data_IF_202548970891
#
_entry.id   IF_202548970891
#
_cell.length_a   1.000
_cell.length_b   1.000
_cell.length_c   1.000
_cell.angle_alpha   90.00
_cell.angle_beta   90.00
_cell.angle_gamma   90.00
#
_symmetry.space_group_name_H-M   'P 1'
#
loop_
_entity.id
_entity.type
_entity.pdbx_description
1 polymer ?
#
# COMPACT_ATOMS: atom_id res chain seq x y z
N UNK A 1 11.71 -29.28 -3.21
CA UNK A 1 11.11 -28.41 -2.84
C UNK A 1 10.10 -27.86 -1.66
N UNK A 2 11.53 -27.06 -0.98
CA UNK A 2 11.09 -26.50 0.27
C UNK A 2 11.20 -24.73 -0.09
N UNK A 3 11.72 -24.84 -1.44
CA UNK A 3 12.53 -22.91 -1.75
C UNK A 3 10.76 -21.96 -1.96
N UNK A 4 9.74 -22.74 -2.48
CA UNK A 4 8.30 -22.69 -2.76
C UNK A 4 7.40 -21.90 -1.30
N UNK A 5 7.71 -22.09 -0.84
CA UNK A 5 6.88 -22.30 0.19
C UNK A 5 7.27 -21.04 1.27
N UNK A 6 8.47 -20.85 1.27
CA UNK A 6 9.65 -19.54 2.57
C UNK A 6 9.21 -18.51 1.40
N UNK A 7 8.92 -18.21 0.17
CA UNK A 7 9.06 -17.21 -0.69
C UNK A 7 7.19 -17.03 -0.40
N UNK A 8 6.74 -17.82 -0.61
CA UNK A 8 4.95 -17.71 0.16
C UNK A 8 4.70 -17.07 1.63
N UNK A 9 5.51 -17.27 2.28
CA UNK A 9 5.32 -16.90 3.71
C UNK A 9 5.86 -15.63 3.96
N UNK A 10 6.87 -15.17 2.97
CA UNK A 10 7.58 -14.00 3.45
C UNK A 10 6.79 -13.07 2.77
N UNK A 11 5.72 -13.15 1.50
CA UNK A 11 4.99 -12.47 0.81
C UNK A 11 3.58 -12.63 1.55
N UNK A 12 3.13 -13.18 2.00
CA UNK A 12 2.02 -13.48 3.29
C UNK A 12 2.32 -12.31 4.55
N UNK A 13 3.35 -12.22 4.61
CA UNK A 13 4.13 -11.28 5.93
C UNK A 13 4.36 -9.96 5.05
N UNK A 14 4.83 -9.76 4.03
CA UNK A 14 4.78 -8.39 3.68
C UNK A 14 3.11 -8.03 3.27
N UNK A 15 2.64 -8.84 2.80
CA UNK A 15 1.46 -8.05 2.66
C UNK A 15 0.30 -8.06 4.01
N UNK A 16 0.76 -8.98 4.92
CA UNK A 16 0.26 -8.40 6.74
C UNK A 16 0.88 -7.37 7.34
N UNK A 17 2.30 -7.20 6.82
CA UNK A 17 2.84 -5.66 7.08
C UNK A 17 2.22 -4.36 6.51
N UNK A 18 2.05 -4.38 5.27
CA UNK A 18 1.10 -3.50 4.29
C UNK A 18 0.12 -3.16 4.88
N UNK A 19 -1.08 -3.93 5.12
CA UNK A 19 -2.29 -4.29 5.69
C UNK A 19 -2.34 -3.39 7.09
N UNK A 20 -1.66 -3.71 7.99
CA UNK A 20 -1.20 -2.96 9.17
C UNK A 20 -1.25 -1.89 9.39
N UNK A 21 0.06 -1.29 8.14
CA UNK A 21 0.34 0.22 8.19
C UNK A 21 -0.73 0.78 7.68
N UNK A 22 -1.35 0.13 6.72
CA UNK A 22 -2.92 1.09 6.32
C UNK A 22 -4.18 1.09 7.34
N UNK A 23 -4.03 -0.04 8.03
CA UNK A 23 -4.80 0.44 8.97
C UNK A 23 -4.36 1.33 10.16
N UNK A 24 -3.10 1.37 10.72
CA UNK A 24 -2.31 2.30 11.71
C UNK A 24 -2.86 3.74 11.50
N UNK A 25 -2.70 3.57 9.83
CA UNK A 25 -2.55 5.18 8.78
C UNK A 25 -4.24 5.76 9.17
N UNK A 26 -5.74 4.89 8.83
CA UNK A 26 -6.58 4.90 9.24
C UNK A 26 -6.88 5.51 10.66
N UNK A 27 -6.09 4.58 11.47
CA UNK A 27 -6.51 5.04 13.28
C UNK A 27 -6.40 6.16 13.50
N UNK A 28 -4.58 6.40 13.12
CA UNK A 28 -4.06 8.19 13.19
C UNK A 28 -4.83 9.02 12.77
N UNK A 29 -5.30 8.86 11.31
CA UNK A 29 -5.90 9.86 10.74
C UNK A 29 -7.29 10.03 11.64
N UNK A 30 -8.09 8.89 11.62
CA UNK A 30 -9.84 9.11 12.72
C UNK A 30 -9.27 9.56 14.29
N UNK A 31 -8.18 9.10 15.00
CA UNK A 31 -7.99 10.11 16.11
C UNK A 31 -7.66 11.17 15.79
N UNK A 32 -6.62 11.98 15.15
CA UNK A 32 -6.21 13.16 14.37
C UNK A 32 -7.78 14.00 14.21
N UNK A 33 -8.71 13.37 13.87
CA UNK A 33 -9.88 14.10 13.17
C UNK A 33 -10.75 14.20 14.40
N UNK A 34 -10.59 13.50 15.33
CA UNK A 34 -11.46 13.60 16.85
C UNK A 34 -10.99 14.53 18.08
N UNK A 35 -9.52 14.97 17.40
CA UNK A 35 -8.99 16.22 18.69
C UNK A 35 -9.02 17.68 17.96
N UNK A 36 -9.76 18.36 18.41
CA UNK A 36 -9.46 19.70 17.86
C UNK A 36 -8.41 20.52 18.83
N UNK A 37 -7.26 20.32 17.96
CA UNK A 37 -6.02 20.60 18.65
C UNK A 37 -5.34 21.72 17.60
N UNK A 38 -4.99 23.14 18.28
CA UNK A 38 -4.60 23.81 17.10
C UNK A 38 -3.72 24.43 16.49
N UNK A 39 -3.08 22.59 16.47
CA UNK A 39 -1.82 22.72 14.95
C UNK A 39 -2.02 21.61 14.09
N UNK A 40 -3.30 21.51 14.24
CA UNK A 40 -3.96 20.13 13.11
C UNK A 40 -3.48 20.21 11.93
N UNK A 41 -3.54 20.59 10.73
CA UNK A 41 -3.08 20.66 9.75
C UNK A 41 -1.66 20.19 9.94
N UNK A 42 -0.44 20.80 10.14
CA UNK A 42 0.58 20.42 10.04
C UNK A 42 1.26 19.21 10.82
N UNK A 43 0.46 18.76 11.76
CA UNK A 43 0.93 17.25 12.43
C UNK A 43 0.15 16.39 11.52
N UNK A 44 -1.13 16.36 11.55
CA UNK A 44 -1.59 15.29 10.28
C UNK A 44 -1.02 15.06 9.04
N UNK A 45 -0.93 16.34 8.37
CA UNK A 45 -0.24 16.28 7.03
C UNK A 45 1.71 15.56 7.70
N UNK A 46 2.36 15.65 8.09
CA UNK A 46 3.50 15.64 8.86
C UNK A 46 3.74 13.91 8.67
N UNK A 47 2.86 13.20 9.73
CA UNK A 47 2.54 11.60 9.88
C UNK A 47 2.20 11.35 8.53
N UNK A 48 1.09 11.49 8.28
CA UNK A 48 0.65 11.31 6.94
C UNK A 48 1.82 11.10 5.80
N UNK A 49 1.94 11.96 5.36
CA UNK A 49 3.51 11.58 4.36
C UNK A 49 4.58 11.08 5.08
N UNK A 50 4.71 10.76 6.75
CA UNK A 50 5.58 9.51 7.03
C UNK A 50 5.30 8.32 6.52
N UNK A 51 4.20 8.02 7.13
CA UNK A 51 3.53 6.98 6.84
C UNK A 51 3.16 6.50 5.18
N UNK A 52 3.18 7.16 4.38
CA UNK A 52 2.98 7.19 3.11
C UNK A 52 4.83 7.15 2.57
N UNK A 53 5.51 7.50 2.76
CA UNK A 53 7.05 7.35 2.33
C UNK A 53 7.30 5.97 2.94
N UNK A 54 6.68 5.27 4.22
CA UNK A 54 7.26 4.23 4.57
C UNK A 54 6.35 3.23 3.53
N UNK A 55 5.42 3.22 3.61
CA UNK A 55 4.76 2.28 2.35
C UNK A 55 5.33 2.24 1.11
N UNK A 56 5.22 4.04 0.34
CA UNK A 56 6.24 3.83 -0.97
C UNK A 56 7.67 3.29 -0.64
N UNK A 57 8.25 3.21 0.02
CA UNK A 57 9.76 2.33 0.22
C UNK A 57 9.16 1.02 0.64
N UNK A 58 8.71 0.46 1.12
CA UNK A 58 8.39 -1.00 1.13
C UNK A 58 8.06 -1.47 -0.22
N UNK A 59 6.66 -0.48 -0.95
CA UNK A 59 6.51 -1.09 -2.47
C UNK A 59 8.08 -1.43 -3.43
N UNK A 60 8.25 0.11 -3.39
CA UNK A 60 9.79 0.07 -3.65
C UNK A 60 10.98 -1.25 -4.11
N UNK A 61 10.88 -2.13 -2.89
CA UNK A 61 11.87 -2.90 -2.70
C UNK A 61 10.84 -4.30 -3.17
N UNK A 62 9.95 -4.48 -3.49
CA UNK A 62 9.02 -5.59 -3.79
C UNK A 62 8.90 -5.74 -4.90
N UNK A 63 8.99 -6.90 -5.22
CA UNK A 63 8.78 -7.31 -6.78
C UNK A 63 7.44 -6.39 -7.52
N UNK A 64 7.36 -6.24 -9.09
CA UNK A 64 6.12 -5.72 -9.45
C UNK A 64 5.03 -6.99 -9.32
N UNK A 65 5.42 -8.51 -9.57
CA UNK A 65 4.44 -9.14 -9.30
C UNK A 65 3.82 -9.84 -7.54
N UNK A 66 4.34 -9.40 -6.55
CA UNK A 66 4.34 -8.87 -4.98
C UNK A 66 3.48 -7.61 -5.28
N UNK A 67 3.56 -6.55 -5.66
CA UNK A 67 2.74 -5.49 -5.54
C UNK A 67 1.76 -5.87 -6.12
N UNK A 68 1.58 -6.46 -7.81
CA UNK A 68 0.16 -6.84 -7.84
C UNK A 68 -0.75 -8.16 -7.15
N UNK A 69 0.09 -8.88 -6.48
CA UNK A 69 -0.85 -9.60 -5.26
C UNK A 69 -0.97 -8.78 -3.99
N UNK A 70 -0.46 -8.01 -3.87
CA UNK A 70 -0.84 -7.22 -2.69
C UNK A 70 -2.17 -6.17 -3.57
N UNK A 71 -2.09 -5.60 -4.29
CA UNK A 71 -3.19 -4.35 -4.69
C UNK A 71 -4.47 -5.52 -4.79
N UNK A 72 -4.04 -6.86 -5.83
CA UNK A 72 -5.54 -7.67 -5.91
C UNK A 72 -6.44 -7.98 -4.21
N UNK A 73 -5.01 -8.43 -3.56
CA UNK A 73 -5.48 -8.89 -1.53
C UNK A 73 -5.99 -7.35 -1.08
N UNK A 74 -5.77 -6.69 -1.48
CA UNK A 74 -6.45 -5.01 -0.90
C UNK A 74 -8.11 -4.41 -1.48
N UNK A 75 -8.50 -4.06 -0.32
CA UNK A 75 -10.02 -3.41 -1.03
C UNK A 75 -9.82 -2.21 -1.80
N UNK A 76 -11.11 -1.83 -2.30
CA UNK A 76 -10.64 -1.18 -3.58
C UNK A 76 -10.00 0.73 -3.39
N UNK A 77 -10.76 0.73 -1.93
CA UNK A 77 -9.98 2.41 -1.53
C UNK A 77 -8.61 2.19 -1.17
N UNK A 78 -8.03 1.12 -0.33
CA UNK A 78 -6.29 1.16 -0.56
C UNK A 78 -5.99 0.82 -1.29
N UNK A 79 -6.45 -0.23 -2.50
CA UNK A 79 -5.62 -0.37 -3.59
C UNK A 79 -5.26 0.56 -4.34
N UNK A 80 -6.51 1.92 -4.46
CA UNK A 80 -6.11 3.40 -5.45
C UNK A 80 -4.91 4.11 -4.68
N UNK A 81 -5.28 3.96 -3.25
CA UNK A 81 -4.19 4.77 -2.46
C UNK A 81 -2.41 4.27 -2.31
N UNK A 82 -2.85 2.83 -2.34
CA UNK A 82 -1.65 2.35 -2.58
C UNK A 82 -0.50 2.30 -4.16
N UNK A 83 -2.18 2.55 -5.14
CA UNK A 83 -1.44 2.79 -6.46
C UNK A 83 -1.27 4.18 -7.25
N UNK A 84 -1.12 5.06 -6.12
CA UNK A 84 -0.74 6.88 -6.28
C UNK A 84 0.51 6.77 -6.05
N UNK A 85 1.28 5.70 -4.97
CA UNK A 85 2.45 5.62 -4.21
C UNK A 85 3.30 5.19 -4.92
N UNK A 86 2.72 4.36 -5.94
CA UNK A 86 3.58 3.30 -7.09
C UNK A 86 4.29 4.36 -8.07
N UNK A 87 5.53 4.19 -8.39
CA UNK A 87 6.36 4.95 -9.91
C UNK A 87 6.11 4.54 -10.98
N UNK A 88 5.45 5.84 -11.89
CA UNK A 88 5.18 5.45 -13.18
C UNK A 88 6.31 4.60 -14.06
N UNK A 89 7.52 4.26 -13.71
CA UNK A 89 8.28 3.81 -14.18
C UNK A 89 8.06 2.18 -13.65
N UNK A 90 7.09 1.72 -12.73
CA UNK A 90 6.94 0.14 -12.61
C UNK A 90 5.46 0.27 -12.54
N UNK A 91 4.57 0.89 -12.85
CA UNK A 91 3.23 1.14 -13.18
C UNK A 91 3.30 -0.01 -14.27
N UNK A 92 3.94 0.05 -15.36
CA UNK A 92 3.77 -1.01 -16.83
C UNK A 92 3.92 -1.96 -15.82
N UNK A 93 4.78 -2.70 -15.19
CA UNK A 93 5.32 -4.09 -15.23
C UNK A 93 4.57 -4.57 -13.71
N UNK A 94 3.95 -3.55 -13.20
CA UNK A 94 2.57 -3.72 -12.51
C UNK A 94 1.10 -4.35 -12.77
N UNK A 95 1.00 -3.85 -14.07
CA UNK A 95 -0.19 -3.65 -14.74
C UNK A 95 -0.35 -4.79 -15.35
N UNK A 96 0.88 -5.76 -15.93
CA UNK A 96 1.49 -6.68 -16.59
C UNK A 96 0.89 -8.29 -15.62
N UNK A 97 1.22 -7.72 -14.36
CA UNK A 97 1.03 -9.05 -13.10
C UNK A 97 -0.20 -9.34 -12.93
N UNK A 98 -0.55 -8.16 -12.35
CA UNK A 98 -2.61 -7.65 -11.93
C UNK A 98 -3.25 -8.34 -12.75
N UNK A 99 -4.20 -8.87 -12.56
CA UNK A 99 -5.47 -9.03 -13.18
C UNK A 99 -6.55 -8.33 -13.99
N UNK A 100 -7.07 -8.83 -15.02
CA UNK A 100 -7.94 -7.36 -15.84
C UNK A 100 -8.94 -7.03 -15.16
N UNK A 101 -9.54 -7.08 -14.32
CA UNK A 101 -10.77 -6.67 -13.28
C UNK A 101 -9.95 -5.98 -12.17
N UNK A 102 -8.78 -5.45 -11.59
CA UNK A 102 -8.00 -4.73 -10.79
C UNK A 102 -6.88 -3.74 -12.14
N UNK A 103 -6.56 -4.23 -12.87
CA UNK A 103 -6.43 -3.80 -13.83
C UNK A 103 -7.67 -2.43 -14.22
N UNK A 104 -8.34 -2.69 -14.35
CA UNK A 104 -9.08 -1.39 -15.31
C UNK A 104 -9.63 -0.66 -14.13
N UNK A 105 -9.85 -1.10 -12.50
CA UNK A 105 -9.65 -0.58 -11.79
C UNK A 105 -8.75 0.38 -11.35
N UNK A 106 -7.42 0.25 -12.19
CA UNK A 106 -6.34 1.01 -11.92
C UNK A 106 -6.39 2.13 -13.05
N UNK A 107 -6.98 1.84 -14.13
CA UNK A 107 -6.86 3.01 -15.39
C UNK A 107 -8.32 3.32 -15.28
N UNK A 108 -9.52 3.07 -14.91
CA UNK A 108 -10.48 3.82 -14.81
C UNK A 108 -10.67 5.26 -14.45
#
# INVERSE_FOLDING_TARGET
>A
MAENQDTKESLSESLQQVIALLHKHRLVENLVHNQAMPNHGLVESLVHKQHLQELQRKLDVLHPADVAYILEALPLEERLDVWELVKAERDGEILLEVSDAVRQTLIA
#
